data_IF_624197813226
#
_entry.id   IF_624197813226
#
_cell.length_a   1.000
_cell.length_b   1.000
_cell.length_c   1.000
_cell.angle_alpha   90.00
_cell.angle_beta   90.00
_cell.angle_gamma   90.00
#
_symmetry.space_group_name_H-M   'P 1'
#
loop_
_entity.id
_entity.type
_entity.pdbx_description
1 polymer ?
#
# COMPACT_ATOMS: atom_id res chain seq x y z
N UNK A 1 3.50 2.58 63.64
CA UNK A 1 2.36 1.31 62.58
C UNK A 1 1.82 1.70 61.76
N UNK A 2 3.31 0.79 60.90
CA UNK A 2 3.43 0.77 58.88
C UNK A 2 2.21 -0.11 59.13
N UNK A 3 0.93 0.59 58.12
CA UNK A 3 -0.07 -0.41 58.23
C UNK A 3 0.42 -0.24 56.42
N UNK A 4 0.88 -1.44 55.92
CA UNK A 4 1.11 -2.01 54.62
C UNK A 4 -0.02 -2.73 53.93
N UNK A 5 -0.85 -2.30 53.18
CA UNK A 5 -2.45 -2.93 52.68
C UNK A 5 -1.41 -4.23 52.28
N UNK A 6 -2.58 -5.43 51.94
CA UNK A 6 -2.57 -6.24 51.58
C UNK A 6 -2.13 -6.25 49.85
N UNK A 7 -1.30 -7.48 49.30
CA UNK A 7 -1.03 -7.29 48.02
C UNK A 7 -2.69 -7.40 47.32
N UNK A 8 -2.86 -6.69 46.47
CA UNK A 8 -4.42 -6.99 45.91
C UNK A 8 -4.47 -8.38 45.35
N UNK A 9 -5.53 -9.50 45.45
CA UNK A 9 -5.67 -10.84 44.60
C UNK A 9 -5.80 -10.30 43.28
N UNK A 10 -5.03 -10.96 41.84
CA UNK A 10 -5.02 -10.60 41.08
C UNK A 10 -6.46 -11.41 40.67
N UNK A 11 -7.14 -11.07 39.76
CA UNK A 11 -8.05 -11.28 39.20
C UNK A 11 -8.37 -12.25 38.17
N UNK A 12 -9.36 -13.22 38.41
CA UNK A 12 -8.85 -14.76 37.72
C UNK A 12 -8.79 -14.44 36.44
N UNK A 13 -8.81 -13.41 35.43
CA UNK A 13 -8.24 -13.38 34.24
C UNK A 13 -6.84 -12.85 33.82
N UNK A 14 -6.00 -12.44 34.83
CA UNK A 14 -4.82 -11.95 35.26
C UNK A 14 -4.00 -13.47 35.71
N UNK A 15 -4.66 -14.36 36.47
CA UNK A 15 -4.80 -15.56 36.67
C UNK A 15 -4.29 -16.58 35.48
N UNK A 16 -5.24 -16.37 34.55
CA UNK A 16 -5.69 -17.19 33.35
C UNK A 16 -4.58 -17.08 32.37
N UNK A 17 -4.06 -15.62 32.14
CA UNK A 17 -3.11 -15.39 31.34
C UNK A 17 -1.43 -15.48 31.53
N UNK A 18 -1.75 -15.28 32.91
CA UNK A 18 0.15 -16.18 33.64
C UNK A 18 -0.16 -18.10 33.35
N UNK A 19 -1.16 -18.69 33.33
CA UNK A 19 -1.07 -19.91 32.71
C UNK A 19 -1.14 -19.92 31.51
N UNK A 20 -1.10 -18.98 30.30
CA UNK A 20 -0.97 -18.97 29.35
C UNK A 20 -0.13 -19.18 28.67
N UNK A 21 0.57 -20.69 27.50
CA UNK A 21 1.94 -20.71 27.22
C UNK A 21 1.97 -20.04 26.21
N UNK A 22 3.14 -18.65 26.25
CA UNK A 22 3.10 -17.73 25.48
C UNK A 22 4.55 -18.49 24.12
N UNK A 23 5.50 -19.30 25.20
CA UNK A 23 6.46 -19.73 24.28
C UNK A 23 5.86 -20.65 23.29
N UNK A 24 4.99 -21.91 23.74
CA UNK A 24 4.40 -22.24 22.59
C UNK A 24 3.40 -21.82 21.55
N UNK A 25 2.53 -21.09 22.18
CA UNK A 25 1.55 -20.16 20.90
C UNK A 25 2.37 -19.35 20.03
N UNK A 26 4.23 -18.75 20.75
CA UNK A 26 4.93 -18.56 19.68
C UNK A 26 5.37 -19.35 19.25
N UNK A 27 5.75 -20.82 19.15
CA UNK A 27 6.52 -21.76 18.72
C UNK A 27 5.34 -22.19 17.11
N UNK A 28 4.11 -22.34 17.73
CA UNK A 28 3.07 -22.56 16.78
C UNK A 28 2.64 -21.25 15.57
N UNK A 29 2.95 -20.75 16.32
CA UNK A 29 2.65 -19.13 15.25
C UNK A 29 3.90 -19.39 14.28
N UNK A 30 4.81 -19.26 15.17
CA UNK A 30 6.00 -19.62 13.84
C UNK A 30 5.86 -20.80 12.34
N UNK A 31 5.42 -21.64 12.85
CA UNK A 31 5.21 -22.57 11.77
C UNK A 31 4.27 -22.23 10.73
N UNK A 32 3.51 -21.06 10.74
CA UNK A 32 2.69 -20.30 9.87
C UNK A 32 3.37 -19.49 9.39
N UNK A 33 3.92 -18.68 9.84
CA UNK A 33 4.65 -17.45 9.47
C UNK A 33 5.85 -17.76 8.60
N UNK A 34 6.38 -18.84 7.73
CA UNK A 34 6.86 -19.37 6.94
C UNK A 34 6.85 -18.74 5.34
N UNK A 35 6.87 -17.32 4.76
CA UNK A 35 6.72 -17.63 3.37
C UNK A 35 6.42 -18.10 2.36
N UNK A 36 5.58 -18.96 1.72
CA UNK A 36 6.00 -19.92 0.65
C UNK A 36 6.02 -19.34 -0.74
N UNK A 37 6.75 -18.82 -1.31
CA UNK A 37 6.97 -18.80 -2.52
C UNK A 37 6.48 -19.22 -3.75
N UNK A 38 5.89 -20.41 -4.02
CA UNK A 38 5.42 -21.13 -5.08
C UNK A 38 3.77 -20.39 -4.55
N UNK A 39 3.05 -20.14 -3.53
CA UNK A 39 1.51 -19.47 -3.26
C UNK A 39 1.66 -18.01 -3.87
N UNK A 40 3.12 -17.94 -2.78
CA UNK A 40 3.30 -16.23 -3.97
C UNK A 40 3.26 -15.53 -5.61
N UNK A 41 3.80 -16.57 -6.51
CA UNK A 41 4.17 -16.44 -7.65
C UNK A 41 3.08 -16.83 -8.27
N UNK A 42 2.05 -18.32 -7.77
CA UNK A 42 0.87 -18.52 -8.44
C UNK A 42 -0.21 -17.69 -7.99
N UNK A 43 -0.58 -17.35 -7.13
CA UNK A 43 -1.53 -16.12 -6.82
C UNK A 43 -1.03 -14.89 -7.63
N UNK A 44 -0.11 -14.08 -7.51
CA UNK A 44 0.35 -13.34 -8.02
C UNK A 44 0.27 -13.42 -9.81
N UNK A 45 1.02 -14.24 -10.26
CA UNK A 45 0.50 -14.39 -11.80
C UNK A 45 -1.14 -14.54 -12.05
N UNK A 46 -1.71 -15.64 -11.30
CA UNK A 46 -3.13 -15.59 -11.89
C UNK A 46 -3.72 -14.48 -11.70
N UNK A 47 -3.77 -14.22 -10.52
CA UNK A 47 -4.48 -12.62 -10.18
C UNK A 47 -4.10 -11.24 -11.09
N UNK A 48 -2.85 -11.21 -11.46
CA UNK A 48 -2.22 -9.75 -12.25
C UNK A 48 -2.28 -10.26 -13.43
N UNK A 49 -2.25 -11.83 -14.43
CA UNK A 49 -2.75 -11.69 -15.66
C UNK A 49 -4.23 -11.50 -16.02
N UNK A 50 -4.48 -12.16 -15.15
CA UNK A 50 -6.48 -12.32 -15.62
C UNK A 50 -6.83 -10.88 -15.21
N UNK A 51 -6.19 -10.21 -14.07
CA UNK A 51 -6.65 -8.88 -13.64
C UNK A 51 -6.28 -8.01 -15.26
N UNK A 52 -5.01 -8.21 -15.75
CA UNK A 52 -4.78 -7.10 -16.95
C UNK A 52 -5.28 -7.63 -18.13
N UNK A 53 -5.85 -8.80 -18.18
CA UNK A 53 -6.49 -9.08 -19.55
C UNK A 53 -8.21 -8.74 -19.50
N UNK A 54 -8.44 -8.48 -17.97
CA UNK A 54 -9.53 -8.07 -18.06
C UNK A 54 -9.54 -6.44 -17.84
N UNK A 55 -8.72 -5.93 -17.70
CA UNK A 55 -8.47 -4.61 -18.11
C UNK A 55 -8.39 -3.97 -19.18
N UNK A 56 -7.70 -4.73 -19.71
CA UNK A 56 -7.28 -4.65 -21.45
C UNK A 56 -8.97 -4.73 -22.31
N UNK A 57 -9.52 -5.86 -21.68
CA UNK A 57 -10.76 -6.22 -22.40
C UNK A 57 -11.79 -5.10 -22.27
N UNK A 58 -11.60 -4.50 -20.94
CA UNK A 58 -12.40 -3.04 -20.73
C UNK A 58 -12.33 -1.95 -21.73
N UNK A 59 -10.80 -1.84 -21.91
CA UNK A 59 -10.25 -0.82 -23.02
C UNK A 59 -11.20 -0.83 -23.77
N UNK A 60 -11.27 -2.06 -24.55
CA UNK A 60 -11.89 -1.92 -25.86
C UNK A 60 -13.31 -2.27 -26.14
N UNK A 61 -14.03 -2.55 -24.93
CA UNK A 61 -15.57 -2.92 -24.56
C UNK A 61 -16.19 -1.34 -24.83
N UNK A 62 -17.24 -1.65 -25.35
CA UNK A 62 -18.29 0.06 -25.80
C UNK A 62 -18.09 0.82 -24.50
N UNK A 63 -17.65 2.33 -24.89
CA UNK A 63 -17.99 2.87 -23.10
C UNK A 63 -19.10 2.82 -22.77
N UNK A 64 -18.77 2.66 -21.31
CA UNK A 64 -20.32 3.00 -19.97
C UNK A 64 -21.05 1.36 -21.08
N UNK A 65 -20.52 0.44 -21.85
CA UNK A 65 -21.54 -0.84 -21.77
C UNK A 65 -21.77 -1.77 -20.32
N UNK A 66 -22.46 -2.36 -20.18
CA UNK A 66 -22.61 -3.23 -19.66
C UNK A 66 -21.50 -4.14 -18.88
N UNK A 67 -20.77 -4.64 -20.36
CA UNK A 67 -19.76 -4.93 -20.88
C UNK A 67 -18.71 -4.45 -20.07
N UNK A 68 -18.28 -3.55 -20.32
CA UNK A 68 -16.77 -2.19 -19.78
C UNK A 68 -17.13 -2.61 -18.52
N UNK A 69 -18.25 -1.66 -17.90
CA UNK A 69 -18.47 -2.02 -16.50
C UNK A 69 -18.48 -3.37 -15.36
N UNK A 70 -18.85 -4.54 -15.66
CA UNK A 70 -18.42 -6.16 -15.26
C UNK A 70 -16.83 -5.95 -15.62
N UNK A 71 -16.16 -5.54 -16.27
CA UNK A 71 -15.01 -5.57 -16.75
C UNK A 71 -13.91 -4.84 -15.56
N UNK A 72 -14.19 -3.51 -15.93
CA UNK A 72 -14.08 -3.05 -14.66
C UNK A 72 -13.65 -3.66 -13.11
N UNK A 73 -15.29 -4.14 -12.84
CA UNK A 73 -15.36 -4.72 -11.59
C UNK A 73 -14.41 -5.98 -11.34
N UNK A 74 -14.11 -6.89 -12.43
CA UNK A 74 -13.09 -8.05 -12.77
C UNK A 74 -11.95 -8.03 -12.50
N UNK A 75 -11.30 -6.54 -13.25
CA UNK A 75 -9.89 -6.33 -13.31
C UNK A 75 -9.71 -5.69 -12.10
N UNK A 76 -10.64 -4.96 -11.65
CA UNK A 76 -10.26 -4.51 -9.89
C UNK A 76 -10.16 -5.09 -8.71
N UNK A 77 -11.13 -6.81 -8.73
CA UNK A 77 -10.96 -7.49 -7.77
C UNK A 77 -9.64 -7.81 -7.76
N UNK A 78 -9.35 -8.43 -9.18
CA UNK A 78 -8.38 -9.53 -9.50
C UNK A 78 -6.66 -8.70 -9.06
N UNK A 79 -6.61 -7.05 -9.51
CA UNK A 79 -5.73 -6.19 -9.33
C UNK A 79 -5.74 -5.57 -7.87
N UNK A 80 -6.79 -6.05 -7.35
CA UNK A 80 -6.34 -5.48 -6.02
C UNK A 80 -6.10 -6.72 -5.35
N UNK A 81 -5.96 -7.53 -5.85
CA UNK A 81 -5.44 -8.63 -5.07
C UNK A 81 -3.60 -8.59 -5.60
N UNK A 82 -3.77 -8.48 -6.68
CA UNK A 82 -1.97 -8.37 -7.02
C UNK A 82 -1.74 -7.26 -6.21
N UNK A 83 -2.28 -6.47 -6.18
CA UNK A 83 -1.50 -4.80 -5.51
C UNK A 83 -1.36 -5.17 -4.00
N UNK A 84 -2.28 -6.27 -3.13
CA UNK A 84 -2.30 -6.08 -2.04
C UNK A 84 -0.89 -7.08 -0.87
N UNK A 85 -0.11 -8.07 -2.17
CA UNK A 85 0.79 -8.16 -1.71
C UNK A 85 1.90 -7.03 -1.15
N UNK A 86 1.84 -5.49 -1.96
CA UNK A 86 2.82 -4.80 -1.07
C UNK A 86 2.84 -4.88 0.38
N UNK A 87 1.58 -5.43 1.43
CA UNK A 87 1.26 -5.54 2.68
C UNK A 87 2.32 -6.91 2.93
N UNK A 88 2.72 -7.86 2.18
CA UNK A 88 2.98 -8.79 2.74
C UNK A 88 4.40 -8.94 2.41
N UNK A 89 4.44 -8.20 1.19
CA UNK A 89 6.05 -7.71 0.60
C UNK A 89 6.85 -6.85 1.66
N UNK A 90 6.02 -5.68 2.74
CA UNK A 90 6.75 -4.71 3.81
C UNK A 90 6.56 -5.86 5.43
N UNK A 91 6.40 -7.05 5.43
CA UNK A 91 6.42 -7.78 6.51
C UNK A 91 7.13 -8.81 6.49
N UNK A 92 7.76 -9.10 5.00
CA UNK A 92 8.90 -10.00 4.39
C UNK A 92 10.20 -9.41 4.99
N UNK A 93 11.21 -10.78 5.93
CA UNK A 93 12.65 -10.11 6.20
C UNK A 93 13.23 -9.38 4.66
N UNK A 94 13.89 -8.29 4.89
CA UNK A 94 14.99 -7.62 4.46
C UNK A 94 16.20 -8.72 3.58
N UNK A 95 16.33 -8.47 2.48
CA UNK A 95 17.26 -9.58 1.41
C UNK A 95 16.14 -10.50 1.13
N UNK A 96 15.01 -10.56 1.41
CA UNK A 96 14.24 -11.90 0.92
C UNK A 96 13.30 -11.73 -0.20
N UNK A 97 13.05 -12.07 -0.99
CA UNK A 97 11.71 -12.02 -2.26
C UNK A 97 12.20 -11.10 -3.26
N UNK A 98 13.71 -10.73 -3.56
CA UNK A 98 14.17 -9.71 -4.20
C UNK A 98 13.23 -10.23 -5.99
N UNK A 99 13.54 -11.11 -6.76
CA UNK A 99 12.49 -11.61 -7.79
C UNK A 99 11.48 -11.09 -7.92
N UNK A 100 11.05 -11.88 -6.51
CA UNK A 100 9.35 -11.72 -6.66
C UNK A 100 9.09 -10.10 -6.26
N UNK A 101 9.35 -9.38 -5.49
CA UNK A 101 9.46 -8.20 -5.33
C UNK A 101 9.77 -7.02 -6.55
N UNK A 102 10.63 -7.58 -7.19
CA UNK A 102 11.16 -6.81 -8.48
C UNK A 102 9.97 -7.20 -9.69
N UNK A 103 9.69 -8.27 -9.77
CA UNK A 103 8.44 -8.52 -10.94
C UNK A 103 6.51 -7.84 -10.60
N UNK A 104 7.01 -7.95 -8.99
CA UNK A 104 5.70 -7.02 -8.33
C UNK A 104 5.59 -6.10 -8.66
N UNK A 105 7.15 -5.49 -8.33
CA UNK A 105 6.94 -3.85 -8.82
C UNK A 105 6.52 -3.90 -10.14
N UNK A 106 7.15 -4.12 -11.39
CA UNK A 106 6.93 -3.96 -12.80
C UNK A 106 5.44 -3.98 -12.83
N UNK A 107 4.98 -5.54 -12.49
CA UNK A 107 3.60 -5.92 -12.90
C UNK A 107 2.63 -5.12 -11.88
N UNK A 108 2.36 -4.50 -10.81
CA UNK A 108 1.60 -3.65 -9.87
C UNK A 108 1.84 -2.83 -9.29
N UNK A 109 2.97 -2.72 -8.98
CA UNK A 109 3.68 -1.43 -8.13
C UNK A 109 3.29 -0.16 -8.67
N UNK A 110 4.29 -0.25 -9.85
CA UNK A 110 4.65 0.77 -10.85
C UNK A 110 3.58 1.20 -11.55
N UNK A 111 2.82 0.13 -12.24
CA UNK A 111 1.73 0.61 -12.75
C UNK A 111 -0.29 0.94 -12.23
N UNK A 112 0.14 1.03 -10.57
CA UNK A 112 -0.44 1.78 -9.94
C UNK A 112 0.51 3.05 -8.98
N UNK A 113 1.30 3.33 -9.12
CA UNK A 113 2.20 4.57 -9.22
C UNK A 113 2.19 4.21 -7.35
N UNK A 114 2.43 3.11 -7.05
CA UNK A 114 2.30 2.40 -5.42
C UNK A 114 4.51 1.62 -5.57
N UNK A 115 5.28 1.76 -6.19
CA UNK A 115 6.20 1.08 -5.63
C UNK A 115 6.42 0.48 -4.67
N UNK A 116 6.97 -0.25 -3.87
CA UNK A 116 7.16 -1.01 -2.72
C UNK A 116 8.11 -0.07 -1.66
N UNK A 117 8.71 0.84 -1.87
CA UNK A 117 9.41 1.41 -1.35
C UNK A 117 8.44 2.37 -0.82
N UNK A 118 7.42 2.78 -1.66
CA UNK A 118 5.96 3.57 -0.67
C UNK A 118 5.71 3.24 0.46
N UNK A 119 5.71 1.70 0.42
CA UNK A 119 5.55 0.77 1.31
C UNK A 119 6.33 0.55 2.52
N UNK A 120 6.89 0.02 2.43
CA UNK A 120 8.39 -0.79 3.13
C UNK A 120 9.08 0.03 4.03
N UNK A 121 8.82 -0.05 4.93
CA UNK A 121 9.63 0.43 6.28
C UNK A 121 8.48 1.23 7.14
N UNK A 122 7.51 2.17 6.78
CA UNK A 122 6.43 2.98 6.80
C UNK A 122 5.81 2.00 7.65
N UNK A 123 5.23 0.92 7.16
CA UNK A 123 4.10 -0.05 7.30
C UNK A 123 4.69 -1.03 8.60
N UNK A 124 6.36 -1.21 8.33
CA UNK A 124 6.54 -2.29 9.57
C UNK A 124 6.68 -1.20 10.69
N UNK A 125 6.95 0.14 10.83
CA UNK A 125 6.84 1.07 11.96
C UNK A 125 5.47 1.33 12.28
N UNK A 126 4.16 1.33 11.94
CA UNK A 126 2.82 0.93 12.65
C UNK A 126 2.81 -0.47 13.43
N UNK A 127 3.46 -1.27 13.02
CA UNK A 127 3.26 -2.53 13.68
C UNK A 127 4.28 -2.72 14.82
N UNK A 128 5.32 -1.64 14.79
CA UNK A 128 6.68 -2.02 15.98
C UNK A 128 6.14 -1.33 17.25
N UNK A 129 6.43 -2.16 18.19
CA UNK A 129 6.14 -1.03 19.90
C UNK A 129 7.05 0.20 20.11
N UNK A 130 6.49 1.06 20.44
CA UNK A 130 6.48 2.50 21.25
C UNK A 130 6.63 3.55 19.62
N UNK A 131 6.22 3.06 18.46
CA UNK A 131 6.07 4.35 17.78
C UNK A 131 4.62 3.84 16.83
N UNK A 132 3.88 2.79 17.16
CA UNK A 132 1.90 2.43 16.84
C UNK A 132 1.96 3.91 17.88
N UNK A 133 0.55 4.54 17.29
CA UNK A 133 0.18 5.43 17.28
C UNK A 133 0.84 6.90 17.64
N UNK A 134 2.03 6.65 17.93
CA UNK A 134 3.02 8.22 17.90
C UNK A 134 2.83 8.88 16.04
N UNK A 135 3.18 10.07 16.76
CA UNK A 135 3.28 10.76 15.26
C UNK A 135 4.06 10.43 14.19
N UNK A 136 5.24 8.95 14.62
CA UNK A 136 5.81 8.51 13.54
C UNK A 136 4.85 7.29 12.83
N UNK A 137 3.76 6.90 13.50
CA UNK A 137 2.96 6.06 12.67
C UNK A 137 2.45 6.78 11.95
N UNK A 138 2.60 6.70 10.38
CA UNK A 138 1.65 6.93 8.90
C UNK A 138 0.38 6.82 9.42
N UNK A 139 0.30 4.98 9.23
CA UNK A 139 -0.78 4.19 9.44
C UNK A 139 -1.76 3.74 10.40
N UNK A 140 -1.48 5.05 11.43
CA UNK A 140 -2.57 4.95 12.47
C UNK A 140 -3.13 6.44 12.87
N UNK A 141 -5.06 6.56 11.95
CA UNK A 141 -5.99 7.43 12.62
C UNK A 141 -6.72 6.74 13.65
N UNK A 142 -7.26 7.47 14.64
CA UNK A 142 -8.51 7.21 15.27
C UNK A 142 -9.56 7.83 14.73
N UNK A 143 -9.98 6.84 14.08
CA UNK A 143 -11.06 7.65 12.98
C UNK A 143 -12.40 6.71 13.96
N UNK A 144 -12.34 5.89 14.96
CA UNK A 144 -13.84 5.77 15.82
C UNK A 144 -13.99 6.69 17.16
N UNK A 145 -12.67 7.20 17.75
CA UNK A 145 -12.81 8.27 18.33
C UNK A 145 -12.77 9.59 17.77
N UNK A 146 -12.74 9.48 16.57
CA UNK A 146 -12.08 11.15 15.61
C UNK A 146 -13.68 11.72 15.58
N UNK A 147 -13.46 13.02 14.75
CA UNK A 147 -14.62 13.52 13.72
C UNK A 147 -15.22 12.22 12.84
N UNK A 148 -16.33 11.99 12.69
CA UNK A 148 -16.81 11.43 11.57
C UNK A 148 -16.27 11.46 10.21
N UNK A 149 -16.60 12.71 9.64
CA UNK A 149 -16.38 13.29 8.59
C UNK A 149 -14.86 13.33 8.22
N UNK A 150 -14.02 12.71 9.18
CA UNK A 150 -12.27 12.19 9.19
C UNK A 150 -12.63 10.78 8.11
N UNK A 151 -13.42 10.13 8.78
CA UNK A 151 -13.71 8.67 8.50
C UNK A 151 -14.37 8.71 6.18
N UNK A 152 -15.65 9.57 6.64
CA UNK A 152 -15.75 10.30 5.38
C UNK A 152 -14.81 10.85 4.04
N UNK A 153 -13.97 11.56 4.73
CA UNK A 153 -12.86 12.17 3.98
C UNK A 153 -11.74 10.84 3.40
N UNK A 154 -11.64 10.13 4.79
CA UNK A 154 -10.08 9.39 4.05
C UNK A 154 -10.93 8.73 3.12
N UNK A 155 -12.13 8.09 2.49
CA UNK A 155 -12.76 7.22 1.40
C UNK A 155 -13.24 8.03 0.17
N UNK A 156 -13.57 9.22 0.39
CA UNK A 156 -13.67 10.14 -0.74
C UNK A 156 -11.88 10.34 -1.02
N UNK A 157 -11.10 10.26 -0.54
CA UNK A 157 -9.54 10.76 -1.12
C UNK A 157 -9.30 9.54 -2.25
N UNK A 158 -10.30 8.29 -2.09
CA UNK A 158 -10.03 7.47 -3.00
C UNK A 158 -9.90 8.01 -4.80
N UNK A 159 -10.76 8.50 -4.36
CA UNK A 159 -11.46 9.46 -5.23
C UNK A 159 -10.23 10.41 -6.08
N UNK A 160 -9.41 10.99 -5.22
CA UNK A 160 -8.10 12.27 -5.66
C UNK A 160 -7.11 11.50 -5.92
N UNK A 161 -6.83 10.63 -4.89
CA UNK A 161 -5.29 9.98 -4.58
C UNK A 161 -4.62 9.42 -5.88
N UNK A 162 -5.60 8.82 -6.89
CA UNK A 162 -5.04 8.85 -8.66
C UNK A 162 -4.12 9.75 -9.10
N UNK A 163 -5.19 10.75 -8.99
CA UNK A 163 -4.62 11.85 -10.14
C UNK A 163 -3.68 12.41 -9.19
N UNK A 164 -3.34 12.71 -7.61
CA UNK A 164 -2.48 13.03 -7.28
C UNK A 164 -1.01 12.43 -7.35
N UNK A 165 -1.10 10.90 -7.60
CA UNK A 165 0.07 10.38 -7.74
C UNK A 165 0.90 10.21 -8.96
N UNK A 166 -0.71 10.18 -10.36
CA UNK A 166 0.25 11.11 -11.35
C UNK A 166 0.66 12.53 -11.13
N UNK A 167 0.11 13.32 -10.76
CA UNK A 167 1.10 14.61 -10.20
C UNK A 167 2.58 14.56 -9.80
N UNK A 168 2.19 13.36 -9.12
CA UNK A 168 3.93 13.48 -8.16
C UNK A 168 4.61 12.63 -8.87
N UNK A 169 4.54 11.86 -9.41
CA UNK A 169 4.99 11.05 -10.71
C UNK A 169 5.58 11.59 -12.51
N UNK A 170 4.77 12.15 -12.53
CA UNK A 170 4.95 13.11 -13.89
C UNK A 170 5.18 13.99 -13.91
N UNK A 171 4.84 14.84 -12.62
CA UNK A 171 5.67 16.20 -12.74
C UNK A 171 6.74 16.43 -11.79
N UNK A 172 5.88 16.15 -10.63
CA UNK A 172 6.79 16.86 -9.34
C UNK A 172 8.63 15.78 -8.67
N UNK A 173 8.04 14.93 -9.42
CA UNK A 173 9.25 13.13 -9.41
C UNK A 173 10.31 14.19 -10.29
N UNK A 174 10.55 14.52 -11.95
CA UNK A 174 11.39 14.55 -12.46
C UNK A 174 11.53 15.95 -12.31
N UNK A 175 10.60 17.19 -12.04
CA UNK A 175 11.19 18.36 -11.60
C UNK A 175 11.94 18.41 -10.12
N UNK A 176 12.26 17.40 -8.82
CA UNK A 176 12.98 16.87 -8.05
C UNK A 176 14.13 16.07 -8.52
N UNK A 177 14.51 16.15 -9.51
CA UNK A 177 15.79 15.30 -10.12
C UNK A 177 16.99 17.05 -10.20
N UNK A 178 16.10 18.17 -10.43
CA UNK A 178 16.71 19.45 -10.62
C UNK A 178 16.66 20.43 -9.56
N UNK A 179 15.34 20.82 -8.47
CA UNK A 179 15.36 21.26 -7.75
C UNK A 179 15.22 20.57 -6.22
N UNK A 180 16.70 20.30 -5.62
CA UNK A 180 16.73 19.29 -4.36
C UNK A 180 16.10 19.64 -3.23
N UNK A 181 15.66 20.67 -2.85
CA UNK A 181 15.06 21.21 -1.63
C UNK A 181 13.44 20.26 -2.25
N UNK A 182 13.03 20.25 -3.53
CA UNK A 182 11.58 19.65 -3.68
C UNK A 182 11.56 18.57 -3.28
N UNK A 183 13.37 17.33 -3.88
CA UNK A 183 13.33 16.20 -3.56
C UNK A 183 13.33 15.70 -1.86
N UNK A 184 13.48 16.71 -1.34
CA UNK A 184 13.21 16.39 0.42
C UNK A 184 12.08 16.60 0.89
N UNK A 185 11.11 17.65 0.33
CA UNK A 185 9.55 17.64 0.30
C UNK A 185 8.83 15.92 0.20
N UNK A 186 9.31 15.70 -0.90
CA UNK A 186 8.95 14.59 -1.94
C UNK A 186 9.28 13.46 -0.47
N UNK A 187 10.59 13.09 -0.56
CA UNK A 187 10.42 11.99 0.33
C UNK A 187 9.84 12.28 1.87
N UNK A 188 9.76 12.99 2.46
CA UNK A 188 9.23 13.40 3.61
C UNK A 188 7.66 13.26 3.58
N UNK A 189 6.99 13.93 2.48
CA UNK A 189 5.49 13.93 2.30
C UNK A 189 4.55 13.39 1.30
N UNK A 190 5.30 12.45 0.47
CA UNK A 190 4.97 12.47 -0.44
C UNK A 190 5.30 11.33 -1.30
N UNK A 191 6.05 10.56 -0.35
CA UNK A 191 6.65 8.94 -0.54
C UNK A 191 6.31 7.69 0.15
N UNK A 192 4.94 8.30 1.15
CA UNK A 192 4.51 7.03 1.30
C UNK A 192 2.83 6.58 1.68
N UNK A 193 2.58 5.72 1.57
CA UNK A 193 1.18 5.31 1.74
C UNK A 193 0.04 5.50 3.02
N UNK A 194 0.60 6.67 3.53
CA UNK A 194 0.16 6.70 4.78
C UNK A 194 -1.26 7.29 4.79
N UNK A 195 -1.96 7.04 6.13
CA UNK A 195 -3.12 7.31 5.67
C UNK A 195 -3.11 8.49 6.35
N UNK A 196 -2.30 9.16 7.51
CA UNK A 196 -2.50 9.96 8.32
C UNK A 196 -1.56 11.28 7.23
N UNK A 197 -1.98 12.15 6.92
CA UNK A 197 -2.00 13.51 6.05
C UNK A 197 -0.86 13.99 6.67
N UNK A 198 -0.63 14.33 8.25
CA UNK A 198 0.08 14.79 8.77
C UNK A 198 1.01 14.43 8.81
N UNK A 199 1.45 12.99 8.50
CA UNK A 199 2.86 12.20 8.60
C UNK A 199 3.95 12.34 7.73
N UNK A 200 5.59 12.27 8.34
CA UNK A 200 6.40 13.23 8.14
C UNK A 200 7.72 11.72 8.31
N UNK A 201 7.81 11.25 7.19
CA UNK A 201 8.83 10.46 6.96
C UNK A 201 10.15 10.66 7.34
N UNK A 202 10.68 10.11 8.50
CA UNK A 202 12.01 10.60 8.60
C UNK A 202 12.77 11.05 7.36
N UNK A 203 14.16 11.66 7.41
CA UNK A 203 15.04 11.84 6.29
C UNK A 203 15.76 10.63 6.27
N UNK A 204 15.77 10.60 4.62
CA UNK A 204 16.06 9.89 4.14
C UNK A 204 17.31 8.70 4.73
N UNK A 205 18.09 7.75 4.59
CA UNK A 205 18.77 7.24 5.34
C UNK A 205 19.27 5.65 4.92
N UNK A 206 20.44 5.02 5.33
CA UNK A 206 20.93 3.78 5.26
C UNK A 206 19.97 2.66 5.25
N UNK A 207 18.76 3.27 6.27
CA UNK A 207 18.02 1.94 6.58
C UNK A 207 16.56 1.12 5.26
N UNK A 208 16.44 2.56 5.04
CA UNK A 208 15.40 2.71 4.17
C UNK A 208 15.90 1.61 3.12
N UNK A 209 14.54 1.24 1.61
CA UNK A 209 15.13 0.89 0.96
C UNK A 209 15.90 0.83 -0.35
N UNK A 210 17.57 0.57 -0.45
CA UNK A 210 18.36 1.15 -1.20
C UNK A 210 17.99 1.24 -2.73
N UNK A 211 16.93 0.45 -2.94
CA UNK A 211 16.59 0.33 -4.60
C UNK A 211 15.66 1.49 -4.52
N UNK A 212 14.93 2.23 -3.74
CA UNK A 212 13.92 3.02 -3.42
C UNK A 212 14.15 4.43 -5.11
N UNK A 213 15.38 4.78 -5.36
CA UNK A 213 15.57 5.32 -6.49
C UNK A 213 15.48 4.93 -7.62
N UNK A 214 15.52 3.87 -7.98
CA UNK A 214 15.11 2.99 -9.19
C UNK A 214 13.84 2.66 -9.27
N UNK A 215 13.16 2.63 -8.37
CA UNK A 215 11.51 2.07 -8.39
C UNK A 215 10.72 3.49 -8.76
N UNK A 216 11.37 4.33 -7.66
CA UNK A 216 10.39 6.19 -8.29
C UNK A 216 10.70 6.48 -10.13
N UNK A 217 12.38 6.32 -10.03
CA UNK A 217 12.43 6.33 -11.78
C UNK A 217 11.42 5.74 -12.77
N UNK A 218 12.23 4.08 -12.33
CA UNK A 218 11.34 3.51 -13.05
C UNK A 218 9.88 3.72 -13.29
N UNK A 219 8.77 3.66 -12.07
CA UNK A 219 7.42 4.38 -11.91
C UNK A 219 7.02 5.59 -12.84
N UNK A 220 7.98 6.59 -12.50
CA UNK A 220 8.02 7.91 -13.87
C UNK A 220 8.06 7.33 -14.87
N UNK A 221 8.90 7.00 -15.29
CA UNK A 221 9.35 6.52 -16.19
C UNK A 221 8.02 5.87 -17.24
N UNK A 222 7.62 4.71 -16.70
CA UNK A 222 6.63 4.14 -17.20
C UNK A 222 5.35 5.39 -17.17
N UNK A 223 5.30 5.95 -15.73
CA UNK A 223 4.09 6.87 -15.87
C UNK A 223 4.09 7.64 -17.28
N UNK A 224 5.08 8.54 -17.32
CA UNK A 224 5.67 9.72 -18.31
C UNK A 224 4.90 8.70 -20.02
N UNK A 225 5.79 7.33 -19.98
CA UNK A 225 5.80 6.98 -21.36
C UNK A 225 4.54 6.39 -21.90
N UNK A 226 3.47 5.81 -20.33
CA UNK A 226 1.87 5.81 -20.92
C UNK A 226 1.83 7.03 -21.19
N UNK A 227 1.57 8.04 -20.83
CA UNK A 227 0.96 9.23 -21.07
C UNK A 227 1.70 9.77 -22.26
N UNK A 228 2.44 9.50 -22.47
CA UNK A 228 3.01 10.10 -23.84
C UNK A 228 2.82 9.29 -24.91
N UNK A 229 2.50 8.20 -24.92
CA UNK A 229 1.77 7.12 -26.03
C UNK A 229 0.62 7.08 -26.42
N UNK A 230 -0.01 7.64 -25.24
CA UNK A 230 -1.69 8.20 -25.23
C UNK A 230 -1.56 9.65 -25.73
N UNK A 231 -1.10 10.66 -25.44
CA UNK A 231 -0.85 12.01 -26.04
C UNK A 231 -0.71 12.22 -27.67
N UNK A 232 0.14 10.70 -27.99
CA UNK A 232 0.37 10.89 -29.43
C UNK A 232 -0.63 9.74 -30.27
N UNK A 233 -1.50 9.11 -29.06
CA UNK A 233 -2.84 8.43 -30.17
C UNK A 233 -1.76 7.24 -30.12
N UNK A 234 -0.93 6.58 -29.93
CA UNK A 234 -0.50 4.79 -29.46
C UNK A 234 -1.59 4.39 -29.13
N UNK A 235 -1.72 4.34 -27.74
CA UNK A 235 -2.38 3.86 -27.08
C UNK A 235 -3.78 4.65 -26.78
N UNK A 236 -5.37 4.67 -26.81
CA UNK A 236 -6.21 4.93 -26.99
C UNK A 236 -6.82 6.03 -25.40
N UNK A 237 -7.24 6.76 -25.29
CA UNK A 237 -7.35 7.33 -24.25
C UNK A 237 -8.18 6.39 -23.18
N UNK A 238 -8.92 5.49 -23.80
CA UNK A 238 -9.46 5.07 -22.83
C UNK A 238 -8.76 3.95 -21.71
N UNK A 239 -7.45 3.92 -22.21
CA UNK A 239 -6.56 3.32 -21.20
C UNK A 239 -6.56 4.03 -19.53
N UNK A 240 -6.44 5.47 -20.12
CA UNK A 240 -6.12 6.13 -18.65
C UNK A 240 -7.63 6.26 -17.84
N UNK A 241 -8.82 6.54 -18.63
CA UNK A 241 -9.97 6.16 -18.15
C UNK A 241 -10.65 5.39 -17.84
N UNK A 242 -9.99 3.48 -17.86
CA UNK A 242 -10.21 2.61 -17.22
C UNK A 242 -9.57 2.45 -16.20
N UNK A 243 -7.82 3.01 -16.43
CA UNK A 243 -6.86 3.04 -15.34
C UNK A 243 -7.35 3.55 -14.11
N UNK A 244 -7.43 4.56 -14.51
CA UNK A 244 -8.45 5.92 -13.29
C UNK A 244 -10.05 4.81 -12.49
N UNK A 245 -11.07 4.35 -13.40
CA UNK A 245 -11.87 3.75 -12.33
C UNK A 245 -11.01 2.62 -11.80
N UNK A 246 -10.45 1.92 -12.54
CA UNK A 246 -9.86 0.37 -11.93
C UNK A 246 -9.14 1.17 -10.59
N UNK A 247 -8.15 2.05 -10.41
CA UNK A 247 -7.38 2.43 -9.36
C UNK A 247 -8.79 3.34 -8.49
N UNK A 248 -9.15 3.93 -8.48
CA UNK A 248 -10.73 4.66 -7.62
C UNK A 248 -11.31 3.29 -7.29
N UNK A 249 -11.54 2.10 -7.69
CA UNK A 249 -12.24 1.19 -7.14
C UNK A 249 -11.44 0.54 -5.95
N UNK A 250 -10.50 0.19 -6.67
CA UNK A 250 -9.16 -0.67 -5.57
C UNK A 250 -8.88 0.25 -4.20
N UNK A 251 -9.07 1.38 -4.82
CA UNK A 251 -8.22 2.60 -3.52
C UNK A 251 -9.63 2.06 -2.61
N UNK A 252 -10.99 2.15 -3.22
CA UNK A 252 -12.06 3.06 -2.48
C UNK A 252 -12.66 1.48 -1.38
N UNK A 253 -12.62 0.69 -2.01
CA UNK A 253 -12.45 -0.63 -1.65
C UNK A 253 -11.59 -0.86 -0.44
N UNK A 254 -10.33 -0.67 -0.96
CA UNK A 254 -9.10 -0.83 0.42
C UNK A 254 -9.64 -0.02 1.61
N UNK A 255 -10.29 1.29 1.36
CA UNK A 255 -10.39 2.29 1.99
C UNK A 255 -11.53 1.93 3.24
N UNK A 256 -12.68 1.70 2.98
CA UNK A 256 -13.44 0.70 3.57
C UNK A 256 -13.12 -0.03 4.52
N UNK A 257 -12.25 -1.18 4.04
CA UNK A 257 -11.31 -2.09 4.54
C UNK A 257 -10.71 -1.86 5.84
N UNK A 258 -9.54 -0.60 5.41
CA UNK A 258 -9.27 -0.05 6.48
C UNK A 258 -9.68 0.61 7.70
N UNK A 259 -11.15 1.38 7.16
CA UNK A 259 -12.11 1.75 8.50
C UNK A 259 -12.68 0.36 9.09
N UNK A 260 -12.71 -0.48 8.50
CA UNK A 260 -13.43 -1.87 9.33
C UNK A 260 -12.32 -2.90 9.91
N UNK A 261 -11.00 -2.97 9.95
CA UNK A 261 -9.66 -2.77 10.65
C UNK A 261 -9.49 -2.52 11.99
#
# INVERSE_FOLDING_TARGET
MDASAPPEAKSQEEAKLEGFPMAEARVIARRFAEPNPRIYWTDFIVSGTLGWAAFWAAVFAAPFSPLQIGLVLVASALLFRAVLFTHELAHLRKGTFGTFRFFWNIFAGMPFLVPSYSYTGVHIDHHRPGVYGSSRDGEYVSFGAGNPWKSVGYVMLSFILPALLLVRFIVLTPLSWIVRPLRQVIWRRMSSLAIDLNYDRHPQNKDDDSTWLLQETGTTLLAVGVAALIATGVLPLAVFGVWYAVTVTILFVNSIRTLGA
#
